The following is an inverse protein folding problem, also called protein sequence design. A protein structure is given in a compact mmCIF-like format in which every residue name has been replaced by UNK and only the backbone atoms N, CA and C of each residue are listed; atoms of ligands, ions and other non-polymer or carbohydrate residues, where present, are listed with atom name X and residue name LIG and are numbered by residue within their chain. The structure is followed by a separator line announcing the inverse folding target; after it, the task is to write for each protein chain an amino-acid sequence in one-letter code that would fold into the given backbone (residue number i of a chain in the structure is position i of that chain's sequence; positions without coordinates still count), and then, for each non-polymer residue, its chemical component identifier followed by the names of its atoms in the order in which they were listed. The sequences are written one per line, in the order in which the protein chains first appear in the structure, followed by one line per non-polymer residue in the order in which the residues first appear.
data_IF_734124416177
#
_entry.id   IF_734124416177
#
_cell.length_a   1.000
_cell.length_b   1.000
_cell.length_c   1.000
_cell.angle_alpha   90.00
_cell.angle_beta   90.00
_cell.angle_gamma   90.00
#
_symmetry.space_group_name_H-M   'P 1'
#
loop_
_entity.id
_entity.type
_entity.pdbx_description
1 polymer ?
#
# COMPACT_ATOMS: atom_id res chain seq x y z
N UNK A 1 -8.73 9.65 -8.15
CA UNK A 1 -8.90 9.37 -9.22
C UNK A 1 -9.01 7.63 -9.10
N UNK A 2 -7.48 7.22 -8.88
CA UNK A 2 -7.56 6.25 -8.52
C UNK A 2 -8.34 4.75 -7.69
N UNK A 3 -8.68 5.34 -6.66
CA UNK A 3 -9.28 4.98 -5.82
C UNK A 3 -10.86 4.53 -6.43
N UNK A 4 -11.85 5.97 -7.08
CA UNK A 4 -12.84 5.24 -7.52
C UNK A 4 -12.77 4.67 -8.84
N UNK A 5 -12.12 4.52 -9.64
CA UNK A 5 -11.71 3.85 -10.82
C UNK A 5 -11.62 1.96 -10.19
N UNK A 6 -10.81 1.76 -9.49
CA UNK A 6 -10.50 0.57 -8.93
C UNK A 6 -11.83 -0.17 -8.55
N UNK A 7 -12.62 1.15 -7.15
CA UNK A 7 -13.60 0.48 -6.78
C UNK A 7 -14.50 0.20 -7.63
N UNK A 8 -15.00 1.23 -8.70
CA UNK A 8 -15.99 0.92 -9.57
C UNK A 8 -16.43 -0.38 -10.40
N UNK A 9 -14.74 -0.89 -10.76
CA UNK A 9 -14.19 -2.26 -10.97
C UNK A 9 -14.15 -3.25 -10.22
N UNK A 10 -14.79 -3.58 -8.94
CA UNK A 10 -14.89 -4.40 -8.10
C UNK A 10 -13.76 -4.55 -7.41
N UNK A 11 -12.85 -4.07 -7.62
CA UNK A 11 -11.49 -4.07 -6.54
C UNK A 11 -11.87 -2.97 -5.23
N UNK A 12 -10.70 -3.14 -4.86
CA UNK A 12 -11.23 -2.40 -3.24
C UNK A 12 -9.65 -1.06 -3.31
N UNK A 13 -10.67 0.04 -3.89
CA UNK A 13 -9.67 1.46 -4.07
C UNK A 13 -9.79 1.64 -2.73
N UNK A 14 -8.26 2.57 -2.63
CA UNK A 14 -7.56 2.75 -1.15
C UNK A 14 -7.35 4.26 -1.38
N UNK A 15 -7.98 5.19 -0.14
CA UNK A 15 -7.22 6.28 -0.30
C UNK A 15 -5.95 6.26 0.94
N UNK A 16 -5.10 6.83 -0.13
CA UNK A 16 -3.62 7.10 0.62
C UNK A 16 -3.48 7.99 1.63
N UNK A 17 -3.35 8.53 3.08
CA UNK A 17 -3.37 9.27 3.48
C UNK A 17 -1.68 9.80 3.69
N UNK A 18 -0.88 9.21 3.12
CA UNK A 18 0.50 9.88 2.79
C UNK A 18 0.43 11.00 1.91
N UNK A 19 0.99 11.87 2.73
CA UNK A 19 0.90 13.01 1.96
C UNK A 19 0.07 14.57 2.61
N UNK A 20 -0.97 14.07 2.80
CA UNK A 20 -2.05 14.50 3.34
C UNK A 20 -1.47 15.02 4.43
N UNK A 21 -0.30 14.95 5.59
CA UNK A 21 0.14 15.64 6.27
C UNK A 21 0.88 17.11 6.42
N UNK A 22 1.33 17.54 5.14
CA UNK A 22 2.13 17.85 4.59
C UNK A 22 1.62 19.54 4.45
N UNK A 23 2.94 20.11 4.04
CA UNK A 23 2.32 22.04 4.10
C UNK A 23 1.86 22.20 2.50
N UNK A 24 2.27 21.35 2.14
CA UNK A 24 2.55 21.39 0.46
C UNK A 24 1.49 19.82 -0.12
N UNK A 25 0.31 20.31 0.14
CA UNK A 25 -0.64 19.19 -0.21
C UNK A 25 -1.21 19.17 -1.86
N UNK A 26 -0.08 19.10 -2.60
CA UNK A 26 0.05 19.61 -3.98
C UNK A 26 -0.40 18.23 -4.84
N UNK A 27 -0.25 17.19 -4.51
CA UNK A 27 -1.07 16.08 -4.92
C UNK A 27 -2.23 15.77 -5.86
N UNK A 28 -2.90 16.86 -5.71
CA UNK A 28 -4.55 17.04 -6.41
C UNK A 28 -3.86 18.11 -7.63
N UNK A 29 -4.44 17.02 -8.56
CA UNK A 29 -4.72 17.44 -10.18
C UNK A 29 -5.24 18.86 -10.08
N UNK A 30 -4.85 19.78 -10.60
CA UNK A 30 -4.74 21.00 -10.80
C UNK A 30 -6.65 21.68 -11.09
N UNK A 31 -6.87 20.20 -12.30
CA UNK A 31 -8.62 20.48 -12.34
C UNK A 31 -9.45 20.26 -11.35
N UNK A 32 -8.56 19.44 -10.18
CA UNK A 32 -9.45 19.17 -8.87
C UNK A 32 -9.25 19.83 -7.79
N UNK A 33 -8.05 20.65 -8.06
CA UNK A 33 -7.57 21.57 -6.76
C UNK A 33 -8.88 22.64 -6.62
N UNK A 34 -10.01 22.64 -7.65
CA UNK A 34 -11.02 23.72 -7.63
C UNK A 34 -11.78 23.04 -6.54
N UNK A 35 -11.77 22.07 -5.91
CA UNK A 35 -12.07 21.48 -4.40
C UNK A 35 -11.51 22.03 -3.46
N UNK A 36 -11.74 22.88 -3.38
CA UNK A 36 -11.28 23.44 -1.70
C UNK A 36 -10.70 22.84 -0.57
N UNK A 37 -9.80 21.52 -0.92
CA UNK A 37 -9.06 20.83 0.00
C UNK A 37 -8.16 21.42 1.04
N UNK A 38 -8.32 23.11 1.01
CA UNK A 38 -7.78 23.81 1.99
C UNK A 38 -5.95 23.29 1.84
N UNK A 39 -5.71 24.23 0.79
CA UNK A 39 -3.80 23.88 1.08
C UNK A 39 -3.33 24.88 2.12
N UNK A 40 -2.72 23.62 2.85
CA UNK A 40 -2.44 24.15 4.13
C UNK A 40 -3.33 24.03 5.30
N UNK A 41 -4.26 22.75 4.84
CA UNK A 41 -5.56 22.53 5.78
C UNK A 41 -5.00 21.39 6.84
N UNK A 42 -6.04 21.40 8.17
CA UNK A 42 -5.85 20.52 9.31
C UNK A 42 -6.09 18.97 8.28
N UNK A 43 -4.90 17.91 8.37
CA UNK A 43 -5.05 16.62 7.77
C UNK A 43 -6.30 16.07 7.78
N UNK A 44 -7.14 16.22 8.91
CA UNK A 44 -8.11 15.87 9.24
C UNK A 44 -9.81 15.99 8.57
N UNK A 45 -9.66 17.37 8.20
CA UNK A 45 -10.12 18.04 7.17
C UNK A 45 -9.80 17.51 5.57
N UNK A 46 -8.69 17.76 5.31
CA UNK A 46 -8.85 17.03 3.89
C UNK A 46 -9.37 15.75 4.09
N UNK A 47 -8.72 14.32 4.54
CA UNK A 47 -8.80 12.84 4.65
C UNK A 47 -10.41 13.07 4.86
N UNK A 48 -11.78 13.89 5.07
CA UNK A 48 -13.06 13.48 5.28
C UNK A 48 -13.62 14.39 4.49
N UNK A 49 -13.28 15.11 3.68
CA UNK A 49 -13.53 15.86 2.18
C UNK A 49 -13.20 14.78 1.16
N UNK A 50 -11.67 14.31 1.03
CA UNK A 50 -11.57 12.86 0.12
C UNK A 50 -12.44 12.01 0.09
N UNK A 51 -12.83 11.63 1.93
CA UNK A 51 -13.73 10.55 1.43
C UNK A 51 -14.95 10.63 1.25
N UNK A 52 -15.44 11.99 1.75
CA UNK A 52 -16.70 12.78 0.72
C UNK A 52 -17.00 12.46 -0.78
N UNK A 53 -16.27 13.23 -1.36
CA UNK A 53 -15.68 13.26 -2.84
C UNK A 53 -16.08 11.54 -3.09
N UNK A 54 -15.22 10.91 -2.70
CA UNK A 54 -14.84 9.42 -2.96
C UNK A 54 -16.36 8.78 -2.90
N UNK A 55 -16.85 8.84 -1.68
CA UNK A 55 -18.67 8.43 -1.63
C UNK A 55 -19.59 9.03 -2.96
N UNK A 56 -19.50 10.33 -2.58
CA UNK A 56 -20.53 11.22 -3.88
C UNK A 56 -20.12 10.46 -5.60
N UNK A 57 -18.65 10.38 -5.59
CA UNK A 57 -18.42 9.81 -7.12
C UNK A 57 -18.64 8.14 -7.04
N UNK A 58 -18.84 7.26 -6.10
CA UNK A 58 -19.37 6.14 -6.37
C UNK A 58 -20.87 5.79 -6.04
N UNK A 59 -21.82 6.75 -5.69
CA UNK A 59 -23.46 7.02 -5.89
C UNK A 59 -24.34 5.56 -6.40
N UNK A 60 -23.47 5.98 -7.60
CA UNK A 60 -24.07 5.23 -9.20
C UNK A 60 -23.79 3.84 -8.94
N UNK A 61 -22.92 3.26 -7.88
CA UNK A 61 -22.28 2.24 -7.95
C UNK A 61 -22.22 1.08 -6.76
N UNK A 62 -23.58 1.19 -6.15
CA UNK A 62 -23.86 0.20 -4.82
C UNK A 62 -22.86 -0.69 -4.60
N UNK A 63 -22.38 -1.67 -5.09
CA UNK A 63 -21.37 -2.80 -5.15
C UNK A 63 -19.87 -1.91 -4.83
N UNK A 64 -19.86 -1.21 -5.13
CA UNK A 64 -18.40 -0.59 -5.04
C UNK A 64 -17.98 -0.18 -3.43
N UNK A 65 -16.78 -0.78 -3.28
CA UNK A 65 -16.43 -0.31 -1.80
C UNK A 65 -15.07 0.48 -2.18
N UNK A 66 -14.87 1.05 -1.10
CA UNK A 66 -13.28 2.14 -0.51
C UNK A 66 -12.92 1.41 0.78
N UNK A 67 -11.41 1.83 0.87
CA UNK A 67 -10.75 2.06 1.82
C UNK A 67 -10.03 3.30 2.26
N UNK A 68 -9.88 3.43 3.34
CA UNK A 68 -8.18 4.36 3.68
C UNK A 68 -7.38 3.30 3.89
N UNK A 69 -5.91 4.09 3.48
CA UNK A 69 -4.70 3.65 4.47
C UNK A 69 -4.22 4.44 5.20
N UNK A 70 -4.23 3.97 6.62
CA UNK A 70 -3.24 5.05 7.60
C UNK A 70 -1.91 4.66 8.12
N UNK A 71 -0.93 5.46 7.56
CA UNK A 71 0.36 5.11 8.16
C UNK A 71 0.52 5.24 9.86
N UNK A 72 0.81 3.78 10.66
CA UNK A 72 0.98 3.66 11.85
C UNK A 72 2.46 4.41 12.74
N UNK A 73 3.06 4.42 11.88
CA UNK A 73 4.62 4.38 12.81
C UNK A 73 4.52 5.22 14.12
N UNK A 74 5.62 4.97 14.59
CA UNK A 74 5.48 5.56 16.16
C UNK A 74 6.05 7.47 16.21
N UNK A 75 6.16 7.81 14.89
CA UNK A 75 6.74 8.93 14.78
C UNK A 75 5.52 9.95 14.33
N UNK A 76 4.36 9.16 13.46
CA UNK A 76 3.03 9.85 13.47
C UNK A 76 2.20 9.60 13.78
N UNK A 77 2.76 8.60 15.24
CA UNK A 77 1.08 8.44 15.69
C UNK A 77 -0.30 9.63 16.67
N UNK A 78 0.16 11.08 16.51
CA UNK A 78 -0.60 11.85 16.54
C UNK A 78 -1.29 12.45 15.36
N UNK A 79 -0.63 12.49 14.08
CA UNK A 79 -1.66 12.32 12.74
C UNK A 79 -2.12 11.28 12.11
N UNK A 80 -1.53 9.89 12.82
CA UNK A 80 -2.68 8.88 12.64
C UNK A 80 -3.67 8.63 12.86
N UNK A 81 -3.78 8.95 14.61
CA UNK A 81 -4.46 9.58 15.65
C UNK A 81 -5.85 10.68 14.88
N UNK A 82 -5.48 11.35 14.01
CA UNK A 82 -6.07 12.61 13.54
C UNK A 82 -6.80 11.80 12.58
N UNK A 83 -6.47 11.41 11.02
CA UNK A 83 -6.71 10.49 10.39
C UNK A 83 -8.17 9.02 11.08
N UNK A 84 -7.17 8.57 12.07
CA UNK A 84 -8.93 7.77 12.60
C UNK A 84 -9.77 8.33 12.76
N UNK A 85 -9.92 9.83 14.04
CA UNK A 85 -10.73 10.45 13.99
C UNK A 85 -11.57 11.19 12.74
N UNK A 86 -10.66 11.54 11.85
CA UNK A 86 -11.79 11.89 10.58
C UNK A 86 -12.57 10.85 10.11
N UNK A 87 -12.32 9.08 10.19
CA UNK A 87 -13.30 8.29 9.62
C UNK A 87 -14.12 8.12 10.80
N UNK A 88 -14.21 8.58 12.54
CA UNK A 88 -15.26 8.32 13.33
C UNK A 88 -16.21 9.53 12.56
N UNK A 89 -15.55 10.57 12.61
CA UNK A 89 -16.39 11.86 12.73
C UNK A 89 -17.32 11.79 11.32
N UNK A 90 -16.76 11.11 9.72
CA UNK A 90 -17.22 11.24 9.06
C UNK A 90 -18.56 10.02 8.82
N UNK A 91 -18.44 9.30 9.92
CA UNK A 91 -18.95 8.10 10.16
C UNK A 91 -20.48 8.46 10.78
N UNK A 92 -20.04 9.50 11.82
CA UNK A 92 -21.37 10.42 12.38
C UNK A 92 -21.88 11.07 11.66
N UNK A 93 -21.20 11.96 10.88
CA UNK A 93 -21.39 13.13 10.11
C UNK A 93 -22.93 12.13 8.62
N UNK A 94 -22.29 11.40 7.98
CA UNK A 94 -22.70 11.04 7.01
C UNK A 94 -22.57 9.05 7.28
N UNK A 95 -23.82 8.81 7.91
CA UNK A 95 -23.94 7.43 8.61
C UNK A 95 -23.98 6.10 7.27
N UNK A 96 -24.18 6.88 6.20
CA UNK A 96 -24.22 6.40 4.76
C UNK A 96 -22.92 5.87 4.52
N UNK A 97 -22.03 6.54 4.30
CA UNK A 97 -20.83 6.24 3.81
C UNK A 97 -20.02 5.24 4.66
N UNK A 98 -20.69 4.82 5.37
CA UNK A 98 -20.48 2.96 6.14
C UNK A 98 -20.36 2.17 5.39
N UNK A 99 -21.93 2.17 4.37
CA UNK A 99 -22.25 1.55 3.13
C UNK A 99 -20.25 0.94 2.26
N UNK A 100 -20.16 2.13 2.20
CA UNK A 100 -18.70 2.18 0.80
C UNK A 100 -17.18 1.93 1.38
N UNK A 101 -17.53 2.80 2.50
CA UNK A 101 -16.02 2.88 3.37
C UNK A 101 -15.71 1.75 3.98
N UNK A 102 -15.31 0.61 4.07
CA UNK A 102 -15.71 -0.64 4.99
C UNK A 102 -13.88 -1.42 5.11
N UNK A 103 -13.35 -0.66 4.77
CA UNK A 103 -11.75 -1.48 5.25
C UNK A 103 -10.94 -0.05 5.57
N UNK A 104 -10.44 -0.12 6.36
CA UNK A 104 -9.22 0.46 7.24
C UNK A 104 -7.64 -0.24 7.24
N UNK A 105 -6.65 -0.07 6.44
CA UNK A 105 -5.50 -0.49 6.30
C UNK A 105 -4.35 0.81 7.05
N UNK A 106 -3.71 -0.26 7.84
CA UNK A 106 -2.69 -0.01 8.97
C UNK A 106 -1.44 -0.52 8.44
N UNK A 107 -0.53 0.44 8.18
CA UNK A 107 0.86 0.20 8.06
C UNK A 107 2.10 0.83 8.50
N UNK A 108 3.30 0.33 8.03
CA UNK A 108 5.03 1.03 8.87
C UNK A 108 4.82 1.11 10.05
N UNK A 109 4.20 0.68 11.08
CA UNK A 109 4.21 0.47 12.11
C UNK A 109 3.62 -0.77 12.74
N UNK A 110 3.51 -0.83 14.38
CA UNK A 110 2.56 -1.72 15.02
C UNK A 110 1.50 -1.37 15.57
N UNK A 111 0.23 -2.34 14.92
CA UNK A 111 -0.68 -2.23 15.25
C UNK A 111 -1.02 -2.26 16.97
N UNK A 112 -0.40 -2.94 17.82
CA UNK A 112 -0.73 -3.26 19.12
C UNK A 112 -1.31 -2.06 19.84
N UNK A 113 -0.39 -0.82 19.88
CA UNK A 113 -1.02 0.38 20.66
C UNK A 113 -2.43 0.74 20.28
N UNK A 114 -2.84 0.24 18.54
CA UNK A 114 -4.34 0.92 18.38
C UNK A 114 -5.07 -0.29 18.89
N UNK A 115 -4.69 -1.46 19.50
CA UNK A 115 -5.81 -2.44 19.95
C UNK A 115 -6.76 -2.44 21.33
N UNK A 116 -8.10 -2.99 21.04
CA UNK A 116 -8.32 -2.81 22.55
C UNK A 116 -8.17 -3.60 23.46
N UNK A 117 -7.61 -2.77 24.82
CA UNK A 117 -7.30 -3.34 25.75
C UNK A 117 -5.41 -3.67 25.94
N UNK A 118 -5.25 -2.63 24.88
CA UNK A 118 -3.43 -2.59 23.91
C UNK A 118 -2.17 -2.86 25.55
N UNK A 119 -2.48 -2.06 26.26
CA UNK A 119 -1.88 -2.30 27.75
C UNK A 119 -1.73 -3.90 28.48
N UNK A 120 -2.79 -4.55 28.28
CA UNK A 120 -2.96 -5.73 29.00
C UNK A 120 -2.59 -6.89 28.19
N UNK A 121 -2.34 -6.56 26.47
CA UNK A 121 -1.77 -7.12 25.40
C UNK A 121 -0.33 -6.59 25.18
N UNK A 122 -0.01 -6.25 26.18
CA UNK A 122 1.84 -5.86 26.64
C UNK A 122 2.01 -4.70 25.66
N UNK A 123 1.14 -4.16 25.83
CA UNK A 123 2.01 -2.42 24.66
C UNK A 123 2.20 -1.83 25.61
N UNK A 124 3.20 -1.23 25.55
CA UNK A 124 3.71 -0.16 26.54
C UNK A 124 3.20 0.89 26.19
N UNK A 125 2.42 1.39 24.82
CA UNK A 125 1.40 2.78 24.72
C UNK A 125 0.38 2.19 24.42
N UNK A 126 -0.96 2.74 24.65
CA UNK A 126 -2.58 2.82 24.26
C UNK A 126 -2.48 4.12 23.28
N UNK A 127 -3.39 3.85 22.17
CA UNK A 127 -3.52 4.88 21.71
C UNK A 127 -5.42 5.08 21.60
N UNK A 128 -5.54 5.27 20.69
CA UNK A 128 -7.14 5.19 20.24
C UNK A 128 -7.23 3.79 19.62
N UNK A 129 -8.32 3.12 20.21
CA UNK A 129 -8.82 1.88 20.37
C UNK A 129 -9.74 1.42 19.15
N UNK A 130 -9.22 1.15 17.86
CA UNK A 130 -9.32 0.77 16.60
C UNK A 130 -10.80 0.22 16.53
N UNK A 131 -11.11 -0.72 16.60
CA UNK A 131 -12.29 -1.86 16.59
C UNK A 131 -13.43 -1.95 17.75
N UNK A 132 -13.12 -0.84 18.70
CA UNK A 132 -13.91 -0.20 19.79
C UNK A 132 -15.07 1.39 18.98
N UNK A 133 -13.96 2.27 18.50
CA UNK A 133 -14.67 3.02 18.33
C UNK A 133 -15.05 2.66 16.66
N UNK A 134 -14.84 2.12 15.93
CA UNK A 134 -14.85 1.40 14.22
C UNK A 134 -15.28 0.05 14.37
N UNK A 135 -16.68 -0.29 15.06
CA UNK A 135 -16.54 -1.92 15.36
C UNK A 135 -16.76 -2.99 14.44
N UNK A 136 -17.32 -2.27 13.10
CA UNK A 136 -17.62 -2.35 11.57
C UNK A 136 -16.99 -2.43 10.77
N UNK A 137 -15.76 -1.25 11.04
CA UNK A 137 -15.00 -1.81 9.74
C UNK A 137 -13.74 -2.56 10.27
N UNK A 138 -13.60 -3.32 8.94
CA UNK A 138 -12.60 -4.47 8.56
C UNK A 138 -11.38 -3.47 8.69
N UNK A 139 -10.59 -4.17 9.39
CA UNK A 139 -9.07 -3.40 9.91
C UNK A 139 -7.85 -4.30 9.20
N UNK A 140 -7.38 -3.92 8.72
CA UNK A 140 -6.43 -4.64 8.05
C UNK A 140 -5.22 -3.89 8.27
N UNK A 141 -3.94 -4.98 8.49
CA UNK A 141 -2.72 -4.21 8.58
C UNK A 141 -1.55 -5.10 7.61
N UNK A 142 -0.93 -3.76 7.24
CA UNK A 142 0.48 -4.51 6.57
C UNK A 142 1.79 -5.31 7.31
N UNK A 143 2.39 -6.64 6.68
CA UNK A 143 3.13 -7.58 7.83
C UNK A 143 4.49 -7.87 6.86
N UNK A 144 5.49 -7.01 7.26
CA UNK A 144 6.91 -7.30 6.70
C UNK A 144 7.39 -8.64 6.85
N UNK A 145 6.77 -9.55 8.15
CA UNK A 145 7.31 -10.56 8.29
C UNK A 145 6.27 -11.35 9.57
N UNK A 146 6.48 -12.61 9.64
CA UNK A 146 6.04 -13.35 9.93
C UNK A 146 5.40 -13.02 11.95
N UNK A 147 6.70 -12.50 12.29
CA UNK A 147 6.30 -11.83 13.40
C UNK A 147 5.49 -10.79 13.76
N UNK A 148 5.29 -10.03 13.50
CA UNK A 148 4.46 -8.57 12.66
C UNK A 148 3.20 -9.40 12.42
N UNK A 149 3.10 -10.27 11.33
CA UNK A 149 1.88 -10.57 11.04
C UNK A 149 1.20 -11.74 12.84
N UNK A 150 1.73 -12.16 13.38
CA UNK A 150 1.34 -12.78 15.06
C UNK A 150 1.01 -11.73 15.82
N UNK A 151 1.98 -10.57 15.55
CA UNK A 151 1.53 -9.23 16.43
C UNK A 151 0.17 -8.92 16.39
N UNK A 152 0.36 -8.21 15.17
CA UNK A 152 -1.05 -8.03 14.62
C UNK A 152 -2.24 -8.49 14.69
N UNK A 153 -2.36 -9.87 14.59
CA UNK A 153 -3.52 -10.66 15.01
C UNK A 153 -3.93 -10.70 16.21
N UNK A 154 -2.58 -10.73 16.93
CA UNK A 154 -3.50 -10.33 18.54
C UNK A 154 -3.61 -9.14 19.02
N UNK A 155 -3.35 -8.18 17.85
CA UNK A 155 -4.02 -6.25 18.12
C UNK A 155 -5.26 -6.72 17.57
N UNK A 156 -6.13 -8.00 17.12
CA UNK A 156 -7.78 -7.81 16.76
C UNK A 156 -7.84 -7.15 15.31
N UNK A 157 -6.34 -7.05 14.05
CA UNK A 157 -6.45 -7.00 13.15
C UNK A 157 -7.78 -8.16 12.23
N UNK A 158 -8.58 -7.58 11.35
CA UNK A 158 -9.34 -8.35 10.78
C UNK A 158 -8.60 -9.17 9.54
N UNK A 159 -7.37 -9.26 9.08
CA UNK A 159 -6.97 -9.04 7.88
C UNK A 159 -5.38 -8.61 7.72
N UNK A 160 -3.98 -9.45 7.33
CA UNK A 160 -2.87 -9.74 7.26
C UNK A 160 -2.77 -9.29 5.75
N UNK A 161 -1.95 -8.21 5.77
CA UNK A 161 -1.40 -8.02 4.34
C UNK A 161 0.07 -8.55 4.11
N UNK A 162 0.05 -9.46 3.81
CA UNK A 162 1.80 -9.83 4.15
C UNK A 162 3.02 -9.25 2.57
N UNK A 163 3.15 -8.48 3.12
CA UNK A 163 4.08 -7.37 2.12
C UNK A 163 5.27 -7.74 1.95
N UNK A 164 5.79 -8.52 0.99
CA UNK A 164 7.50 -8.53 0.31
C UNK A 164 8.09 -8.16 -0.08
N UNK A 165 9.90 -7.83 0.59
CA UNK A 165 10.78 -7.34 0.13
C UNK A 165 11.00 -6.56 -1.52
N UNK A 166 10.23 -6.85 -2.48
CA UNK A 166 9.84 -6.80 -3.99
C UNK A 166 9.09 -5.40 -4.01
N UNK A 167 8.33 -5.03 -3.19
CA UNK A 167 7.41 -3.76 -2.67
C UNK A 167 8.29 -2.27 -3.00
N UNK A 168 7.27 -1.50 -3.74
CA UNK A 168 7.69 -0.31 -3.44
C UNK A 168 7.41 0.22 -2.35
N UNK A 169 8.08 1.67 -2.81
CA UNK A 169 8.15 2.67 -1.27
C UNK A 169 8.56 1.91 -0.21
N UNK A 170 8.21 2.24 1.52
CA UNK A 170 8.66 1.35 2.24
C UNK A 170 8.28 0.18 2.59
N UNK A 171 9.81 -0.87 2.92
CA UNK A 171 9.71 -1.92 2.90
C UNK A 171 10.31 -2.67 3.96
N UNK A 172 10.61 -4.00 4.17
CA UNK A 172 11.31 -4.53 5.44
C UNK A 172 12.31 -4.24 5.42
N UNK A 173 12.86 -4.30 6.64
CA UNK A 173 14.44 -4.18 6.62
C UNK A 173 15.51 -5.28 6.29
N UNK A 174 14.46 -6.52 6.10
CA UNK A 174 15.14 -7.72 5.94
C UNK A 174 14.77 -8.26 4.52
N UNK A 175 15.44 -8.67 4.13
CA UNK A 175 15.17 -9.19 2.35
C UNK A 175 14.17 -10.45 2.91
N UNK A 176 12.78 -10.67 2.64
CA UNK A 176 12.15 -11.42 2.47
C UNK A 176 11.10 -11.48 1.03
N UNK A 177 11.47 -12.69 0.55
CA UNK A 177 10.63 -12.38 -0.82
C UNK A 177 8.89 -13.12 -0.50
N UNK A 178 8.20 -12.41 -1.24
CA UNK A 178 6.99 -12.48 -1.39
C UNK A 178 6.57 -14.20 -1.50
N UNK A 179 7.27 -15.05 -2.34
CA UNK A 179 7.42 -16.13 -2.61
C UNK A 179 7.62 -17.17 -1.29
N UNK A 180 8.23 -16.27 -0.22
CA UNK A 180 8.53 -16.75 1.01
C UNK A 180 7.89 -16.63 2.18
N UNK A 181 7.66 -14.79 2.23
CA UNK A 181 6.47 -14.69 3.45
C UNK A 181 5.40 -15.07 3.60
N UNK A 182 4.41 -15.00 1.75
CA UNK A 182 2.82 -15.26 2.03
C UNK A 182 2.48 -16.70 2.82
N UNK A 183 3.30 -17.38 1.90
CA UNK A 183 2.69 -18.89 2.52
C UNK A 183 3.51 -19.18 4.00
N UNK A 184 4.04 -18.92 4.70
CA UNK A 184 4.78 -18.82 5.83
C UNK A 184 3.63 -18.16 6.64
N UNK A 185 3.21 -16.92 6.26
CA UNK A 185 2.13 -16.14 7.31
C UNK A 185 0.99 -16.61 6.98
N UNK A 186 0.30 -16.88 5.83
CA UNK A 186 -0.61 -18.05 6.05
C UNK A 186 -0.76 -19.31 6.62
N UNK A 187 0.09 -19.61 7.13
CA UNK A 187 0.46 -20.97 8.12
C UNK A 187 0.26 -20.78 9.49
N UNK A 188 1.05 -19.29 9.91
CA UNK A 188 1.37 -19.12 10.68
C UNK A 188 0.17 -17.99 11.92
N UNK A 189 -0.79 -17.89 10.75
CA UNK A 189 -1.66 -17.01 11.53
C UNK A 189 -3.21 -17.64 10.68
N UNK A 190 -4.31 -17.03 11.88
CA UNK A 190 -5.64 -17.95 11.68
C UNK A 190 -6.65 -16.94 10.72
N UNK A 191 -5.94 -15.76 10.58
CA UNK A 191 -6.51 -14.60 10.03
C UNK A 191 -6.49 -15.20 8.46
N UNK A 192 -7.37 -14.62 7.27
CA UNK A 192 -6.88 -13.96 6.07
C UNK A 192 -5.79 -13.25 5.43
N UNK A 193 -5.24 -13.99 4.78
CA UNK A 193 -3.84 -13.29 4.34
C UNK A 193 -4.14 -12.59 3.13
N UNK A 194 -3.55 -11.49 2.58
CA UNK A 194 -3.24 -11.01 1.54
C UNK A 194 -2.06 -10.45 0.96
N UNK A 195 -1.38 -10.98 -0.59
CA UNK A 195 -0.67 -10.84 -1.01
C UNK A 195 -0.14 -9.49 -1.33
N UNK A 196 0.62 -8.58 -1.03
CA UNK A 196 1.82 -7.63 -1.48
C UNK A 196 3.23 -7.70 -1.48
N UNK A 197 3.37 -6.99 -2.28
CA UNK A 197 5.06 -6.67 -3.12
C UNK A 197 5.23 -7.91 -4.46
N UNK A 198 5.64 -7.66 -5.46
CA UNK A 198 5.71 -8.20 -6.20
C UNK A 198 4.55 -8.62 -7.08
N UNK A 199 3.49 -8.19 -6.75
CA UNK A 199 2.44 -8.49 -7.81
C UNK A 199 1.76 -7.73 -8.87
N UNK A 200 1.79 -8.05 -10.06
CA UNK A 200 1.29 -7.05 -11.26
C UNK A 200 -0.03 -7.40 -12.35
N UNK A 201 0.03 -9.04 -12.47
CA UNK A 201 -0.78 -9.45 -13.70
C UNK A 201 -1.45 -10.77 -12.70
N UNK A 202 -2.49 -11.47 -13.90
CA UNK A 202 -3.40 -12.47 -13.20
C UNK A 202 -2.17 -13.83 -13.18
N UNK A 203 -0.90 -13.63 -13.41
CA UNK A 203 0.27 -14.62 -13.07
C UNK A 203 0.09 -15.03 -11.63
N UNK A 204 0.74 -13.11 -11.15
CA UNK A 204 0.78 -13.42 -9.75
C UNK A 204 0.11 -13.57 -8.86
N UNK A 205 -1.42 -13.04 -9.55
CA UNK A 205 -2.52 -13.55 -8.53
C UNK A 205 -2.47 -14.96 -8.52
N UNK A 206 -2.72 -15.86 -9.75
CA UNK A 206 -2.89 -16.76 -9.59
C UNK A 206 -1.78 -17.97 -8.38
N UNK A 207 -0.65 -17.30 -8.72
CA UNK A 207 0.19 -17.88 -7.67
C UNK A 207 0.38 -17.52 -6.52
N UNK A 208 -0.63 -16.24 -6.28
CA UNK A 208 -0.82 -15.79 -4.10
C UNK A 208 -1.87 -16.35 -3.98
N UNK A 209 -2.81 -17.06 -4.82
CA UNK A 209 -4.25 -17.91 -4.21
C UNK A 209 -3.40 -19.16 -4.24
N UNK A 210 -2.44 -19.55 -5.08
CA UNK A 210 -2.27 -21.30 -4.78
C UNK A 210 -1.05 -21.11 -3.66
N UNK A 211 -0.42 -20.11 -3.10
CA UNK A 211 0.03 -19.50 -1.79
C UNK A 211 -0.90 -19.87 -0.63
N UNK A 212 -1.99 -19.90 -0.86
CA UNK A 212 -3.02 -19.25 0.48
C UNK A 212 -3.48 -18.05 0.77
N UNK A 213 -2.90 -17.26 -0.75
CA UNK A 213 -3.93 -15.94 0.34
C UNK A 213 -4.95 -15.87 -0.12
N UNK A 214 -6.21 -14.75 -0.09
CA UNK A 214 -7.17 -14.52 -0.21
C UNK A 214 -7.20 -13.19 -1.49
N UNK A 215 -6.22 -12.92 -2.17
CA UNK A 215 -6.04 -11.80 -3.04
C UNK A 215 -4.79 -11.11 -2.60
N UNK A 216 -4.49 -10.16 -3.98
CA UNK A 216 -3.09 -9.58 -3.25
C UNK A 216 -3.53 -7.71 -3.49
N UNK A 217 -2.56 -6.99 -3.36
CA UNK A 217 -2.59 -5.85 -2.89
C UNK A 217 -1.13 -5.38 -4.08
N UNK A 218 -1.94 -4.29 -4.94
CA UNK A 218 -0.81 -4.17 -5.76
C UNK A 218 -1.05 -2.63 -5.72
N UNK A 219 0.74 -2.11 -6.00
CA UNK A 219 0.44 -0.55 -5.67
C UNK A 219 1.97 0.09 -7.21
N UNK A 220 2.87 -0.38 -6.99
CA UNK A 220 3.37 -0.20 -8.47
C UNK A 220 2.81 -0.15 -9.86
N UNK A 221 2.00 -1.25 -10.10
CA UNK A 221 1.09 -1.69 -11.25
C UNK A 221 -0.18 -0.82 -11.04
N UNK A 222 -0.55 -0.16 -10.79
CA UNK A 222 -1.83 0.68 -10.37
C UNK A 222 -0.93 2.05 -10.85
N UNK A 223 -0.36 2.21 -10.26
CA UNK A 223 0.88 3.20 -10.54
C UNK A 223 0.42 3.94 -12.84
N UNK A 224 1.16 2.62 -12.55
CA UNK A 224 1.12 2.75 -14.08
C UNK A 224 -0.31 2.48 -15.11
N UNK A 225 -1.37 3.28 -14.72
CA UNK A 225 -2.51 3.18 -15.34
C UNK A 225 -3.40 4.93 -15.11
N UNK A 226 -4.26 4.59 -16.45
CA UNK A 226 -4.93 6.07 -17.08
C UNK A 226 -5.59 7.11 -16.13
N UNK A 227 -5.78 6.20 -15.18
CA UNK A 227 -6.93 6.68 -13.69
C UNK A 227 -5.81 6.77 -12.71
N UNK A 228 -4.54 6.72 -12.36
CA UNK A 228 -3.49 6.62 -11.78
C UNK A 228 -3.07 8.35 -10.98
N UNK A 229 -3.47 8.82 -10.05
CA UNK A 229 -3.27 10.22 -9.65
C UNK A 229 -1.61 10.79 -9.50
N UNK A 230 -0.65 10.11 -10.81
CA UNK A 230 0.69 9.99 -10.72
C UNK A 230 1.10 10.75 -12.09
N UNK A 231 2.29 11.47 -11.99
CA UNK A 231 2.60 12.60 -13.19
C UNK A 231 3.08 11.48 -14.32
N UNK A 232 2.92 12.06 -15.30
CA UNK A 232 2.86 11.17 -16.72
C UNK A 232 4.67 10.93 -16.61
N UNK A 233 5.55 11.52 -16.54
CA UNK A 233 7.00 11.03 -16.39
C UNK A 233 7.15 9.91 -15.39
N UNK A 234 6.76 9.58 -14.28
CA UNK A 234 6.66 8.94 -13.38
C UNK A 234 5.80 7.36 -14.16
N UNK A 235 4.85 7.60 -14.66
CA UNK A 235 4.30 6.75 -15.51
C UNK A 235 4.97 5.65 -16.59
N UNK A 236 5.46 6.58 -17.20
CA UNK A 236 6.79 5.93 -18.53
C UNK A 236 7.88 5.75 -18.06
N UNK A 237 8.48 6.49 -16.57
CA UNK A 237 9.75 5.78 -16.20
C UNK A 237 9.15 4.17 -16.19
N UNK A 238 7.65 4.02 -15.34
CA UNK A 238 8.04 2.34 -15.10
C UNK A 238 7.97 1.47 -15.86
N UNK A 239 6.91 2.30 -16.97
CA UNK A 239 7.54 1.47 -17.99
C UNK A 239 8.46 0.60 -18.84
N UNK A 240 9.44 2.06 -18.82
CA UNK A 240 10.38 1.75 -19.20
C UNK A 240 11.72 0.79 -18.26
N UNK A 241 11.43 0.58 -17.30
CA UNK A 241 12.29 0.21 -16.00
C UNK A 241 11.75 -1.38 -15.96
N UNK A 242 13.33 -1.95 -15.74
CA UNK A 242 13.11 -3.61 -15.40
C UNK A 242 13.27 -3.58 -14.26
N UNK A 243 13.49 -5.02 -14.23
CA UNK A 243 13.30 -5.56 -12.51
C UNK A 243 14.86 -5.45 -11.72
N UNK A 244 15.89 -4.84 -12.42
CA UNK A 244 16.74 -4.46 -12.25
C UNK A 244 17.06 -2.77 -12.03
N UNK A 245 15.94 -2.01 -12.16
CA UNK A 245 15.81 -0.67 -12.39
C UNK A 245 15.28 -0.10 -10.99
N UNK A 246 15.27 -0.72 -9.85
CA UNK A 246 15.04 -0.68 -8.40
C UNK A 246 16.05 -0.79 -7.44
N UNK A 247 16.27 0.22 -6.53
CA UNK A 247 17.38 0.21 -5.50
C UNK A 247 16.11 0.29 -3.83
N UNK A 248 16.78 -0.24 -2.93
CA UNK A 248 16.53 0.06 -1.87
C UNK A 248 17.64 1.12 -0.86
N UNK A 249 17.39 2.32 -0.18
CA UNK A 249 17.82 3.58 0.59
C UNK A 249 16.91 3.46 1.47
N UNK A 250 17.63 4.05 2.79
CA UNK A 250 17.11 4.22 4.33
C UNK A 250 16.17 5.38 4.09
N UNK A 251 15.18 5.68 3.29
CA UNK A 251 13.76 6.21 3.77
C UNK A 251 13.82 7.27 5.34
N UNK A 252 12.74 8.30 5.26
CA UNK A 252 12.74 8.68 6.63
C UNK A 252 12.39 8.07 7.78
N UNK A 253 11.45 7.51 7.60
CA UNK A 253 10.79 6.44 8.30
C UNK A 253 11.01 4.89 8.24
N UNK A 254 11.82 4.16 7.24
CA UNK A 254 12.31 3.29 6.62
C UNK A 254 13.02 2.49 5.61
N UNK A 255 13.64 1.53 5.50
CA UNK A 255 13.45 1.40 4.02
C UNK A 255 12.75 1.64 3.39
N UNK A 256 13.11 2.34 1.99
CA UNK A 256 12.03 2.66 0.91
C UNK A 256 12.92 2.08 -0.63
N UNK A 257 12.32 1.58 -1.56
CA UNK A 257 12.68 1.30 -2.73
C UNK A 257 12.55 2.37 -3.73
N UNK A 258 12.88 2.69 -4.69
CA UNK A 258 13.05 3.73 -5.93
C UNK A 258 13.50 3.36 -6.80
N UNK A 259 12.63 3.85 -8.27
CA UNK A 259 13.69 3.45 -9.23
C UNK A 259 14.61 4.33 -9.26
N UNK A 260 15.48 3.75 -10.13
CA UNK A 260 17.56 4.22 -9.92
C UNK A 260 17.22 5.48 -11.01
N UNK A 261 17.63 6.77 -10.47
CA UNK A 261 18.00 7.76 -10.90
C UNK A 261 18.61 8.48 -10.09
N UNK A 262 19.34 9.70 -11.11
CA UNK A 262 20.43 10.75 -9.87
C UNK A 262 20.07 11.08 -8.46
N UNK A 263 18.54 11.41 -8.28
CA UNK A 263 18.05 11.52 -6.81
C UNK A 263 18.09 9.96 -6.18
N UNK A 264 17.80 9.21 -6.68
CA UNK A 264 17.74 7.53 -5.46
C UNK A 264 19.17 7.44 -5.31
N UNK A 265 20.30 7.37 -6.21
CA UNK A 265 21.46 7.46 -5.93
C UNK A 265 22.06 8.27 -5.03
N UNK A 266 21.53 9.48 -4.91
CA UNK A 266 21.89 10.78 -3.72
C UNK A 266 21.77 10.23 -2.36
N UNK A 267 20.12 9.51 -2.51
CA UNK A 267 19.92 9.10 -0.69
C UNK A 267 20.57 7.80 -0.67
N UNK A 268 20.82 6.66 -1.62
CA UNK A 268 21.90 5.85 -1.64
C UNK A 268 22.94 6.09 -0.74
N UNK A 269 23.77 7.06 -1.52
CA UNK A 269 25.14 7.75 -0.66
C UNK A 269 25.14 8.24 0.56
N UNK A 270 23.98 9.06 0.76
CA UNK A 270 23.46 9.56 2.08
C UNK A 270 23.25 8.17 3.05
N UNK A 271 22.96 7.16 2.47
CA UNK A 271 22.54 5.74 3.44
C UNK A 271 23.54 5.04 3.52
N UNK A 272 24.85 5.29 2.50
CA UNK A 272 26.16 4.57 3.19
C UNK A 272 26.69 5.13 4.02
N UNK A 273 26.68 6.44 4.02
CA UNK A 273 27.30 7.33 4.78
C UNK A 273 26.96 7.61 6.45
N UNK A 274 25.84 7.35 6.36
CA UNK A 274 25.26 7.69 7.78
C UNK A 274 24.08 6.74 7.93
N UNK A 275 23.52 5.58 7.14
CA UNK A 275 22.80 4.75 7.62
C UNK A 275 23.01 3.15 7.53
N UNK A 276 24.20 2.71 7.08
CA UNK A 276 24.27 1.56 6.73
C UNK A 276 24.46 0.73 7.01
N UNK A 277 23.86 0.11 8.30
CA UNK A 277 23.60 -0.68 9.07
C UNK A 277 21.59 -0.96 8.23
N UNK A 278 21.49 -0.39 7.76
CA UNK A 278 19.90 -0.89 6.79
C UNK A 278 20.82 -2.13 5.82
N UNK A 279 21.78 -2.04 5.36
CA UNK A 279 22.31 -3.28 4.16
C UNK A 279 22.38 -4.37 4.92
N UNK A 280 22.45 -4.25 6.26
CA UNK A 280 22.84 -5.84 6.83
C UNK A 280 21.28 -6.13 7.95
N UNK A 281 20.49 -5.22 7.48
CA UNK A 281 19.09 -5.09 7.77
C UNK A 281 18.59 -5.33 8.80
N UNK A 282 19.12 -4.29 9.38
CA UNK A 282 19.26 -3.92 10.94
C UNK A 282 18.59 -2.65 10.79
N UNK A 283 17.62 -2.47 11.95
CA UNK A 283 16.90 -0.64 12.06
C UNK A 283 18.22 0.11 12.81
N UNK A 284 17.79 1.30 11.41
CA UNK A 284 18.93 2.49 12.48
C UNK A 284 18.27 3.73 12.18
N UNK A 285 18.73 4.63 12.29
CA UNK A 285 18.15 6.01 12.25
C UNK A 285 18.17 6.84 10.90
N UNK A 286 17.91 7.62 10.70
CA UNK A 286 17.48 8.63 9.43
C UNK A 286 18.31 9.39 10.00
N UNK A 287 18.80 10.12 8.77
CA UNK A 287 19.88 11.61 9.07
C UNK A 287 19.44 12.93 8.79
N UNK A 288 19.60 13.62 9.30
CA UNK A 288 19.03 15.11 8.32
C UNK A 288 19.19 15.27 6.81
N UNK A 289 20.45 14.83 6.24
CA UNK A 289 20.60 14.95 4.71
C UNK A 289 19.94 13.83 4.26
N UNK A 290 19.26 12.58 4.86
CA UNK A 290 18.22 11.99 3.77
C UNK A 290 17.33 12.66 4.25
N UNK A 291 16.86 12.50 5.11
CA UNK A 291 15.53 13.81 5.29
C UNK A 291 15.24 14.65 4.19
N UNK A 292 16.32 15.73 3.90
CA UNK A 292 16.49 16.82 2.81
C UNK A 292 16.16 15.95 1.84
N UNK A 293 16.81 14.98 1.12
CA UNK A 293 16.87 14.60 0.30
C UNK A 293 15.21 13.94 -0.61
N UNK A 294 14.88 13.58 0.06
CA UNK A 294 13.54 12.64 0.32
C UNK A 294 12.79 13.58 0.08
N UNK A 295 12.66 14.67 1.01
CA UNK A 295 11.80 15.78 1.02
C UNK A 295 11.66 16.66 -0.44
N UNK A 296 13.18 16.86 -1.00
CA UNK A 296 13.39 17.79 -1.76
C UNK A 296 12.97 16.36 -3.11
N UNK A 297 13.52 15.24 -3.26
CA UNK A 297 13.11 14.12 -4.28
C UNK A 297 12.02 14.12 -4.32
N UNK A 298 10.49 14.00 -3.68
CA UNK A 298 9.24 14.14 -3.63
C UNK A 298 8.76 15.16 -4.33
N UNK A 299 9.20 16.81 -3.65
CA UNK A 299 8.53 17.48 -4.22
C UNK A 299 8.97 17.95 -5.66
N UNK A 300 9.67 17.65 -6.57
CA UNK A 300 10.56 17.15 -7.70
C UNK A 300 9.57 16.58 -8.73
N UNK A 301 8.48 15.68 -7.91
CA UNK A 301 7.85 14.80 -9.36
C UNK A 301 6.56 15.75 -9.88
N UNK A 302 6.40 17.24 -8.88
CA UNK A 302 5.30 17.61 -9.52
C UNK A 302 6.26 18.80 -10.99
N UNK A 303 7.17 18.98 -10.64
CA UNK A 303 8.56 19.24 -12.10
C UNK A 303 8.66 18.82 -13.04
N UNK A 304 8.12 17.21 -12.94
CA UNK A 304 8.32 16.37 -13.78
C UNK A 304 9.55 16.28 -14.69
N UNK A 305 11.13 16.13 -13.21
CA UNK A 305 12.13 16.28 -13.41
C UNK A 305 12.65 14.80 -13.22
N UNK A 306 12.87 14.04 -14.61
CA UNK A 306 13.18 12.35 -13.90
C UNK A 306 14.66 12.62 -13.10
N UNK A 307 15.11 13.37 -13.17
CA UNK A 307 17.15 13.23 -12.53
C UNK A 307 16.45 13.64 -11.43
N UNK A 308 15.77 14.61 -10.82
CA UNK A 308 15.37 15.24 -9.44
C UNK A 308 14.49 13.85 -8.70
N UNK A 309 13.53 13.40 -9.30
CA UNK A 309 12.54 12.89 -8.31
C UNK A 309 12.38 11.98 -7.91
N UNK A 310 11.96 11.49 -6.47
CA UNK A 310 12.23 10.33 -5.92
C UNK A 310 10.88 9.68 -6.61
N UNK A 311 10.92 8.43 -7.08
CA UNK A 311 9.79 7.72 -7.75
C UNK A 311 9.88 6.02 -6.82
N UNK A 312 8.98 6.27 -6.32
CA UNK A 312 8.64 4.74 -5.77
C UNK A 312 8.02 3.52 -6.46
N UNK A 313 8.82 2.59 -7.27
CA UNK A 313 9.01 1.39 -7.52
C UNK A 313 8.88 0.24 -6.60
N UNK A 314 8.22 -0.52 -6.70
CA UNK A 314 8.28 -2.10 -6.44
C UNK A 314 9.43 -2.92 -7.69
N UNK A 315 9.86 -4.25 -7.62
CA UNK A 315 10.52 -4.81 -8.54
C UNK A 315 9.81 -5.29 -9.81
N UNK A 316 8.90 -5.31 -9.44
CA UNK A 316 7.72 -5.59 -10.53
C UNK A 316 7.40 -4.94 -11.35
N UNK A 317 8.26 -3.53 -11.78
CA UNK A 317 8.40 -2.58 -12.47
C UNK A 317 8.47 -3.50 -13.74
N UNK A 318 9.21 -4.22 -13.87
CA UNK A 318 10.11 -5.20 -14.57
C UNK A 318 8.68 -6.05 -15.70
N UNK A 319 7.84 -5.94 -14.85
CA UNK A 319 6.43 -6.62 -15.83
C UNK A 319 5.07 -5.89 -15.85
N UNK A 320 5.53 -4.81 -15.89
CA UNK A 320 5.21 -3.45 -16.21
C UNK A 320 4.87 -2.81 -17.90
N UNK A 321 4.34 -3.02 -18.71
CA UNK A 321 4.93 -2.90 -20.47
C UNK A 321 3.78 -1.73 -20.92
N UNK A 322 3.02 -0.97 -20.44
CA UNK A 322 1.75 -0.35 -20.82
C UNK A 322 0.84 0.40 -19.73
N UNK A 323 0.31 1.49 -19.84
CA UNK A 323 -0.31 2.61 -18.97
C UNK A 323 -2.01 2.55 -19.50
N UNK A 324 -2.79 0.82 -18.94
CA UNK A 324 -4.27 0.47 -19.52
C UNK A 324 -4.97 1.66 -18.56
N UNK A 325 -6.40 1.73 -19.16
CA UNK A 325 -7.08 1.96 -18.38
C UNK A 325 -7.47 0.99 -16.79
N UNK A 326 -8.05 1.44 -15.68
CA UNK A 326 -8.35 0.21 -14.64
C UNK A 326 -9.11 -0.39 -15.09
N UNK A 327 -9.95 -0.29 -16.09
CA UNK A 327 -11.25 -1.53 -16.36
C UNK A 327 -10.39 -2.48 -16.74
N UNK A 328 -9.10 -1.91 -17.86
CA UNK A 328 -8.55 -3.19 -19.03
C UNK A 328 -7.75 -3.93 -17.98
N UNK A 329 -7.15 -3.16 -17.03
CA UNK A 329 -6.19 -3.65 -16.31
C UNK A 329 -6.46 -5.03 -15.48
N UNK A 330 -7.70 -4.24 -14.50
CA UNK A 330 -8.43 -5.59 -13.77
C UNK A 330 -9.40 -6.74 -14.34
N UNK A 331 -10.03 -6.49 -15.58
CA UNK A 331 -10.81 -7.40 -16.62
C UNK A 331 -9.29 -8.23 -17.16
N UNK A 332 -8.21 -7.57 -17.56
CA UNK A 332 -7.40 -8.65 -17.81
C UNK A 332 -6.23 -9.54 -16.73
N UNK A 333 -5.66 -8.82 -15.59
CA UNK A 333 -5.70 -9.41 -14.59
C UNK A 333 -6.81 -10.99 -13.87
N UNK A 334 -7.89 -10.68 -14.17
CA UNK A 334 -8.64 -11.66 -13.59
C UNK A 334 -9.26 -12.88 -14.58
N UNK A 335 -9.18 -12.31 -16.32
CA UNK A 335 -9.12 -13.59 -17.47
C UNK A 335 -7.68 -14.24 -17.25
N UNK A 336 -6.56 -13.39 -17.17
CA UNK A 336 -5.11 -14.45 -17.10
C UNK A 336 -5.26 -15.10 -16.22
N UNK A 337 -5.77 -14.99 -14.48
CA UNK A 337 -5.67 -15.62 -13.53
C UNK A 337 -6.16 -16.71 -13.55
N UNK A 338 -7.90 -16.85 -14.41
CA UNK A 338 -8.67 -17.62 -14.22
C UNK A 338 -8.45 -18.66 -15.67
N UNK A 339 -7.85 -18.43 -16.34
CA UNK A 339 -7.23 -19.58 -17.21
C UNK A 339 -5.67 -20.14 -16.63
N UNK A 340 -4.65 -19.22 -16.07
CA UNK A 340 -4.49 -20.00 -15.56
C UNK A 340 -4.25 -21.33 -14.80
N UNK A 341 -5.50 -20.79 -13.71
CA UNK A 341 -5.50 -21.85 -12.48
C UNK A 341 -6.73 -23.05 -12.96
N UNK A 342 -7.65 -22.44 -14.44
CA UNK A 342 -8.04 -23.88 -15.12
C UNK A 342 -6.94 -24.50 -15.78
N UNK A 343 -5.92 -23.72 -15.93
CA UNK A 343 -5.26 -24.60 -17.00
C UNK A 343 -4.35 -25.73 -16.22
N UNK A 344 -3.73 -24.99 -14.87
CA UNK A 344 -3.28 -25.98 -14.13
C UNK A 344 -3.19 -27.41 -14.02
N UNK A 345 -4.20 -27.82 -13.84
CA UNK A 345 -4.39 -29.22 -13.62
C UNK A 345 -4.39 -29.99 -14.60
N UNK A 346 -4.17 -29.73 -16.46
CA UNK A 346 -3.54 -30.17 -17.10
C UNK A 346 -2.29 -30.14 -17.02
N UNK A 347 -1.59 -29.36 -16.65
CA UNK A 347 0.21 -29.31 -16.84
C UNK A 347 0.97 -29.78 -15.51
N UNK A 348 -0.35 -30.22 -14.72
CA UNK A 348 0.44 -31.08 -13.47
C UNK A 348 0.09 -32.58 -13.17
N UNK A 349 -1.28 -33.15 -13.72
CA UNK A 349 -1.63 -34.72 -13.67
C UNK A 349 -2.00 -34.91 -15.17
N UNK A 350 -0.93 -35.78 -15.54
CA UNK A 350 -1.48 -36.85 -16.93
C UNK A 350 -2.43 -37.12 -16.05
N UNK A 351 -3.26 -37.41 -17.33
CA UNK A 351 -4.47 -38.55 -17.01
C UNK A 351 -4.43 -39.50 -17.01
N UNK A 352 -3.55 -40.48 -17.18
CA UNK A 352 -2.35 -41.41 -16.77
C UNK A 352 -2.13 -41.93 -15.35
N UNK A 353 -2.02 -40.74 -14.24
CA UNK A 353 -1.61 -40.58 -13.45
C UNK A 353 -2.75 -40.65 -12.03
N UNK A 354 -3.75 -40.06 -12.50
CA UNK A 354 -5.54 -40.21 -12.10
C UNK A 354 -5.90 -41.85 -11.56
N UNK A 355 -4.82 -42.36 -10.88
CA UNK A 355 -5.43 -43.31 -10.34
C UNK A 355 -6.12 -43.10 -8.26
N UNK A 356 -6.99 -42.21 -8.72
CA UNK A 356 -7.99 -42.23 -7.35
C UNK A 356 -8.18 -43.35 -7.06
N UNK A 357 -7.08 -44.09 -5.62
CA UNK A 357 -8.19 -45.33 -4.91
C UNK A 357 -9.14 -44.80 -4.14
#
# INVERSE_FOLDING_TARGET
KLCIAVAIEGGLGLISTIGMAGPDVNFIPEEDRKLDFGVGGNPKNVLKQTIRYVFEKLEDYPEAKFGVNIPIAKEFAMVSRQFMKSVIEIFEEMPEVKKKLRVMVTSAGDPLPWAIDAKEKGSKKAFLEVKKELPNIIWCQVCPNVRGAKRAERSGVDIIIASGREGGAHCAWRDTSSMVLLPETVRSVNLPVVGAGGFADGATLAAALALGAIGVQMGTRFIATQEGDFEQMWKEQLVKATEFDTIVGRGIFGPMRFLINPASLEVIDATIKGASDLYRGKPCPTTDEIRILEEKGFRKLVDEDENKSLMNAGVVTGRIHDIPTVHDLIQGIMTEATEIILDLPTKIIKEENLILE
#
